data_IF_267882707491
#
_entry.id   IF_267882707491
#
_cell.length_a   1.000
_cell.length_b   1.000
_cell.length_c   1.000
_cell.angle_alpha   90.00
_cell.angle_beta   90.00
_cell.angle_gamma   90.00
#
_symmetry.space_group_name_H-M   'P 1'
#
loop_
_entity.id
_entity.type
_entity.pdbx_description
1 polymer ?
#
# COMPACT_ATOMS: atom_id res chain seq x y z
N UNK A 1 42.08 25.07 68.91
CA UNK A 1 41.48 24.46 67.96
C UNK A 1 40.19 23.77 68.11
N UNK A 2 39.81 24.33 66.85
CA UNK A 2 38.41 24.11 66.05
C UNK A 2 38.73 23.30 65.04
N UNK A 3 38.04 22.09 65.10
CA UNK A 3 37.90 20.99 64.28
C UNK A 3 37.29 21.16 62.89
N UNK A 4 37.95 20.99 62.05
CA UNK A 4 37.22 20.58 60.47
C UNK A 4 35.93 20.04 60.30
N UNK A 5 35.24 19.65 61.00
CA UNK A 5 33.84 19.09 60.72
C UNK A 5 32.95 19.43 59.38
N UNK A 6 32.66 20.93 59.26
CA UNK A 6 32.00 21.38 58.36
C UNK A 6 32.19 21.17 57.10
N UNK A 7 33.87 21.14 56.77
CA UNK A 7 34.17 21.16 55.36
C UNK A 7 33.73 19.65 54.23
N UNK A 8 34.37 18.26 55.31
CA UNK A 8 34.46 17.19 55.78
C UNK A 8 32.77 16.52 55.66
N UNK A 9 31.60 17.22 56.11
CA UNK A 9 30.47 17.01 56.00
C UNK A 9 29.94 17.37 54.74
N UNK A 10 30.46 18.26 54.25
CA UNK A 10 30.06 19.01 53.33
C UNK A 10 30.23 18.49 51.49
N UNK A 11 31.51 18.08 51.85
CA UNK A 11 32.08 17.90 50.67
C UNK A 11 32.03 15.87 50.66
N UNK A 12 31.51 14.89 51.79
CA UNK A 12 30.93 13.81 51.41
C UNK A 12 29.36 13.85 51.30
N UNK A 13 28.63 14.60 51.57
CA UNK A 13 27.30 15.00 50.92
C UNK A 13 27.31 15.27 49.69
N UNK A 14 28.29 16.27 48.95
CA UNK A 14 28.20 16.60 47.65
C UNK A 14 28.64 15.50 46.71
N UNK A 15 29.39 14.54 47.21
CA UNK A 15 30.54 14.20 46.45
C UNK A 15 29.49 12.53 45.82
N UNK A 16 28.11 12.32 47.63
CA UNK A 16 27.04 11.27 47.32
C UNK A 16 25.93 11.52 46.56
N UNK A 17 25.64 12.98 46.71
CA UNK A 17 25.08 13.39 45.40
C UNK A 17 25.15 13.87 43.50
N UNK A 18 26.52 13.87 43.76
CA UNK A 18 26.85 13.68 42.19
C UNK A 18 26.86 12.21 41.81
N UNK A 19 27.15 11.25 42.79
CA UNK A 19 27.03 10.04 42.51
C UNK A 19 25.50 9.68 42.06
N UNK A 20 24.72 10.31 43.22
CA UNK A 20 23.29 10.26 42.77
C UNK A 20 22.77 10.34 41.68
N UNK A 21 23.08 11.76 41.77
CA UNK A 21 22.40 12.43 39.98
C UNK A 21 22.68 11.72 38.69
N UNK A 22 24.29 11.21 39.20
CA UNK A 22 24.73 10.21 37.52
C UNK A 22 24.10 9.43 37.29
N UNK A 23 23.66 8.50 38.38
CA UNK A 23 23.31 7.04 38.40
C UNK A 23 21.66 7.75 37.85
N UNK A 24 20.73 8.96 38.65
CA UNK A 24 19.39 9.04 37.68
C UNK A 24 19.52 9.45 36.66
N UNK A 25 20.55 10.02 36.06
CA UNK A 25 20.66 9.92 34.64
C UNK A 25 21.10 9.27 33.87
N UNK A 26 21.77 7.93 34.14
CA UNK A 26 21.86 6.89 33.53
C UNK A 26 20.58 6.07 33.70
N UNK A 27 19.75 6.02 34.57
CA UNK A 27 18.18 5.57 35.09
C UNK A 27 17.44 5.85 34.13
N UNK A 28 17.48 7.62 33.68
CA UNK A 28 16.67 8.02 33.01
C UNK A 28 16.85 7.85 31.69
N UNK A 29 17.84 7.92 31.48
CA UNK A 29 18.07 8.12 29.66
C UNK A 29 18.16 6.94 29.42
N UNK A 30 18.47 5.35 30.29
CA UNK A 30 17.95 4.14 30.00
C UNK A 30 16.03 3.80 29.82
N UNK A 31 15.65 4.70 30.69
CA UNK A 31 14.00 4.26 30.94
C UNK A 31 13.66 4.95 29.54
N UNK A 32 13.92 6.02 29.27
CA UNK A 32 13.37 6.86 28.27
C UNK A 32 13.82 5.97 26.98
N UNK A 33 15.23 5.24 26.67
CA UNK A 33 15.18 4.35 25.89
C UNK A 33 14.05 3.19 25.27
N UNK A 34 14.59 2.94 26.69
CA UNK A 34 13.10 1.49 27.41
C UNK A 34 11.76 1.99 26.26
N UNK A 35 10.82 3.03 26.83
CA UNK A 35 10.10 3.57 27.19
C UNK A 35 9.42 3.57 25.22
N UNK A 36 11.04 4.63 24.86
CA UNK A 36 10.75 4.50 23.03
C UNK A 36 10.78 3.24 22.11
N UNK A 37 10.92 2.30 22.76
CA UNK A 37 10.94 1.00 22.20
C UNK A 37 9.89 0.34 22.36
N UNK A 38 9.34 0.44 23.68
CA UNK A 38 7.91 -0.02 24.08
C UNK A 38 7.21 0.69 23.22
N UNK A 39 6.96 2.07 22.94
CA UNK A 39 6.09 2.66 22.13
C UNK A 39 5.89 2.44 21.16
N UNK A 40 6.96 2.29 20.22
CA UNK A 40 7.49 1.44 18.57
C UNK A 40 6.85 0.24 18.42
N UNK A 41 6.80 -0.73 19.49
CA UNK A 41 6.27 -2.08 19.59
C UNK A 41 5.12 -1.90 19.22
N UNK A 42 4.56 -1.36 20.04
CA UNK A 42 2.93 -0.63 20.83
C UNK A 42 2.10 -0.19 19.35
N UNK A 43 2.89 0.30 18.62
CA UNK A 43 2.20 1.10 17.58
C UNK A 43 2.52 0.15 16.42
N UNK A 44 3.51 -0.69 16.40
CA UNK A 44 3.34 -1.87 14.88
C UNK A 44 2.30 -3.05 15.89
N UNK A 45 2.01 -3.25 16.48
CA UNK A 45 0.90 -4.19 17.36
C UNK A 45 -0.32 -3.15 16.52
N UNK A 46 -0.71 -1.90 17.68
CA UNK A 46 -1.39 -1.25 16.56
C UNK A 46 -1.96 -1.28 15.05
N UNK A 47 -1.11 -0.80 14.18
CA UNK A 47 -0.69 -1.34 13.30
C UNK A 47 -1.10 -2.66 12.22
N UNK A 48 -0.46 -3.57 12.91
CA UNK A 48 -0.86 -5.03 12.90
C UNK A 48 -2.98 -5.52 12.75
N UNK A 49 -2.98 -5.10 14.26
CA UNK A 49 -4.66 -5.15 14.88
C UNK A 49 -5.28 -4.49 13.55
N UNK A 50 -5.01 -3.04 13.27
CA UNK A 50 -6.28 -2.53 11.98
C UNK A 50 -5.81 -2.52 10.71
N UNK A 51 -4.70 -4.12 10.40
CA UNK A 51 -5.00 -3.90 9.18
C UNK A 51 -5.76 -4.25 8.45
N UNK A 52 -6.18 -3.88 7.03
CA UNK A 52 -7.58 -3.66 5.98
C UNK A 52 -7.69 -5.40 5.86
N UNK A 53 -9.33 -5.46 5.76
CA UNK A 53 -9.23 -6.42 5.41
C UNK A 53 -10.03 -6.42 4.01
N UNK A 54 -9.76 -7.04 3.11
CA UNK A 54 -10.91 -6.67 1.62
C UNK A 54 -11.17 -8.03 1.20
N UNK A 55 -12.58 -8.19 0.89
CA UNK A 55 -13.27 -8.98 -0.26
C UNK A 55 -13.32 -8.21 -1.44
N UNK A 56 -12.92 -8.92 -2.62
CA UNK A 56 -12.50 -8.13 -4.00
C UNK A 56 -12.91 -9.64 -5.05
N UNK A 57 -13.73 -8.97 -5.94
CA UNK A 57 -14.22 -9.71 -6.40
C UNK A 57 -14.25 -9.23 -8.00
N UNK A 58 -14.14 -9.84 -8.81
CA UNK A 58 -14.45 -9.17 -10.64
C UNK A 58 -15.35 -9.58 -11.21
N UNK A 59 -16.16 -9.05 -11.53
CA UNK A 59 -17.73 -9.59 -12.31
C UNK A 59 -17.43 -9.30 -13.88
N UNK A 60 -17.30 -10.21 -14.64
CA UNK A 60 -17.74 -9.63 -16.05
C UNK A 60 -19.27 -9.05 -16.45
N UNK A 61 -19.09 -8.06 -17.50
CA UNK A 61 -20.51 -7.58 -17.92
C UNK A 61 -20.62 -7.82 -19.41
N UNK A 62 -19.90 -8.29 -19.97
CA UNK A 62 -19.85 -8.53 -21.41
C UNK A 62 -18.64 -8.15 -22.50
N UNK A 63 -18.57 -7.99 -23.39
CA UNK A 63 -17.71 -7.16 -24.37
C UNK A 63 -16.55 -6.86 -23.82
N UNK A 64 -15.97 -7.54 -23.04
CA UNK A 64 -14.04 -7.31 -22.49
C UNK A 64 -14.47 -5.92 -21.27
N UNK A 65 -15.88 -5.97 -20.79
CA UNK A 65 -15.98 -4.81 -19.63
C UNK A 65 -16.24 -6.07 -19.13
N UNK A 66 -15.96 -5.16 -17.49
CA UNK A 66 -15.78 -5.74 -16.02
C UNK A 66 -16.20 -4.94 -14.85
N UNK A 67 -16.88 -5.14 -13.75
CA UNK A 67 -16.62 -4.28 -12.64
C UNK A 67 -16.51 -4.74 -11.53
N UNK A 68 -15.34 -4.19 -10.38
CA UNK A 68 -14.53 -4.61 -9.70
C UNK A 68 -15.44 -4.32 -8.44
N UNK A 69 -16.23 -5.42 -7.75
CA UNK A 69 -16.67 -5.06 -6.28
C UNK A 69 -15.34 -4.67 -5.24
N UNK A 70 -15.49 -3.87 -4.70
CA UNK A 70 -14.57 -4.23 -3.11
C UNK A 70 -15.53 -3.67 -2.21
N UNK A 71 -15.30 -4.94 -1.25
CA UNK A 71 -15.87 -4.09 0.71
C UNK A 71 -14.83 -4.48 1.15
N UNK A 72 -15.22 -3.54 2.29
CA UNK A 72 -13.89 -3.43 3.40
C UNK A 72 -14.18 -4.22 4.50
N UNK A 73 -14.36 -5.90 4.60
CA UNK A 73 -14.54 -6.17 5.79
C UNK A 73 -14.84 -6.07 6.83
N UNK A 74 -13.31 -5.39 7.00
CA UNK A 74 -12.93 -5.27 8.75
C UNK A 74 -11.10 -5.00 8.83
N UNK A 75 -10.71 -5.18 9.91
CA UNK A 75 -11.32 -5.50 11.09
C UNK A 75 -11.99 -4.45 11.53
N UNK A 76 -13.20 -4.90 12.61
CA UNK A 76 -14.46 -3.42 12.95
C UNK A 76 -13.35 -2.61 13.82
N UNK A 77 -12.08 -2.83 14.18
CA UNK A 77 -11.18 -2.18 15.08
C UNK A 77 -10.47 -1.17 14.37
N UNK A 78 -11.21 -1.16 12.93
CA UNK A 78 -10.46 -0.33 11.40
C UNK A 78 -11.65 0.79 11.65
N UNK A 79 -12.80 0.64 11.65
CA UNK A 79 -13.89 1.70 11.41
C UNK A 79 -14.50 1.62 10.20
N UNK A 80 -13.37 2.68 9.47
CA UNK A 80 -12.99 3.59 8.64
C UNK A 80 -11.77 3.42 7.76
N UNK A 81 -11.52 3.38 6.27
CA UNK A 81 -10.48 4.30 5.79
C UNK A 81 -10.97 5.42 5.64
N UNK A 82 -9.76 6.51 5.61
CA UNK A 82 -9.88 7.97 5.43
C UNK A 82 -9.63 7.98 3.79
N UNK A 83 -8.53 7.84 3.21
CA UNK A 83 -8.64 7.29 1.86
C UNK A 83 -7.59 5.47 1.40
N UNK A 84 -8.23 5.73 0.41
CA UNK A 84 -7.75 4.26 -0.60
C UNK A 84 -7.13 4.22 -1.37
N UNK A 85 -6.43 4.08 -2.10
CA UNK A 85 -5.89 4.21 -3.92
C UNK A 85 -6.07 3.00 -4.05
N UNK A 86 -6.28 2.84 -5.52
CA UNK A 86 -6.38 1.10 -5.78
C UNK A 86 -5.47 1.49 -7.19
N UNK A 87 -4.44 0.28 -7.47
CA UNK A 87 -3.71 0.51 -8.81
C UNK A 87 -4.05 -0.61 -9.43
N UNK A 88 -3.89 -1.10 -10.82
CA UNK A 88 -3.53 -2.31 -11.21
C UNK A 88 -1.94 -2.13 -11.20
N UNK A 89 -1.48 -3.51 -11.07
CA UNK A 89 -0.01 -3.90 -10.82
C UNK A 89 0.11 -4.69 -12.38
N UNK A 90 1.55 -4.46 -12.77
CA UNK A 90 1.78 -5.03 -13.99
C UNK A 90 2.49 -6.46 -13.82
N UNK A 91 2.30 -7.01 -15.00
CA UNK A 91 3.22 -8.38 -14.77
C UNK A 91 4.36 -8.53 -14.39
N UNK A 92 4.91 -9.85 -14.38
CA UNK A 92 6.42 -9.95 -14.31
C UNK A 92 7.58 -9.05 -15.92
N UNK A 93 7.22 -9.02 -16.29
CA UNK A 93 7.82 -8.62 -18.05
C UNK A 93 8.63 -7.58 -17.46
N UNK A 94 10.59 -7.64 -17.17
CA UNK A 94 11.13 -7.13 -17.41
C UNK A 94 11.84 -5.94 -18.59
N UNK A 95 11.09 -4.42 -18.40
CA UNK A 95 10.97 -3.69 -19.82
C UNK A 95 12.29 -2.82 -19.22
N UNK A 96 13.29 -2.97 -18.92
CA UNK A 96 14.67 -2.32 -18.43
C UNK A 96 16.00 -2.11 -19.46
N UNK A 97 15.50 -3.33 -20.22
CA UNK A 97 16.57 -3.44 -21.81
C UNK A 97 15.62 -2.63 -23.17
N UNK A 98 13.96 -2.44 -22.81
CA UNK A 98 13.52 -2.44 -23.99
C UNK A 98 13.26 -0.74 -24.52
N UNK A 99 13.75 -0.81 -25.82
CA UNK A 99 13.78 0.54 -26.42
C UNK A 99 12.26 0.71 -26.95
N UNK A 100 12.06 2.01 -26.46
CA UNK A 100 10.25 2.42 -27.17
C UNK A 100 10.57 2.65 -28.53
N UNK A 101 9.26 2.07 -29.26
CA UNK A 101 9.12 1.92 -30.98
C UNK A 101 9.44 3.44 -31.02
N UNK A 102 9.78 3.68 -32.42
CA UNK A 102 9.72 5.42 -33.10
C UNK A 102 8.21 6.23 -32.75
N UNK A 103 8.29 7.20 -31.96
CA UNK A 103 7.18 8.15 -31.92
C UNK A 103 6.71 7.72 -30.23
N UNK A 104 7.34 7.05 -29.94
CA UNK A 104 6.64 6.81 -28.38
C UNK A 104 7.76 6.58 -27.45
N UNK A 105 7.94 7.31 -26.00
CA UNK A 105 8.73 7.44 -24.90
C UNK A 105 8.68 6.21 -24.07
N UNK A 106 9.51 6.59 -23.05
CA UNK A 106 9.98 5.42 -22.03
C UNK A 106 8.37 5.85 -20.95
N UNK A 107 7.82 7.13 -20.84
CA UNK A 107 7.13 7.25 -20.12
C UNK A 107 5.99 6.38 -20.78
N UNK A 108 5.27 6.31 -21.73
CA UNK A 108 4.55 5.85 -22.34
C UNK A 108 4.12 4.37 -22.37
N UNK A 109 5.60 3.61 -22.02
CA UNK A 109 5.49 2.25 -21.72
C UNK A 109 5.40 1.87 -20.23
N UNK A 110 6.16 3.17 -19.67
CA UNK A 110 5.77 2.83 -18.20
C UNK A 110 4.49 3.09 -17.42
N UNK A 111 3.21 4.05 -18.28
CA UNK A 111 2.15 4.98 -17.84
C UNK A 111 1.33 3.08 -18.30
N UNK A 112 1.83 2.57 -19.29
CA UNK A 112 0.63 1.23 -19.68
C UNK A 112 0.65 0.08 -19.00
N UNK A 113 -0.83 -0.20 -19.00
CA UNK A 113 -1.00 -1.12 -18.00
C UNK A 113 -0.29 -2.59 -18.16
N UNK A 114 0.03 -3.08 -18.03
CA UNK A 114 0.94 -4.74 -18.39
C UNK A 114 0.31 -5.76 -17.47
N UNK A 115 -0.91 -5.98 -17.76
CA UNK A 115 -2.18 -7.31 -17.24
C UNK A 115 -3.01 -7.24 -18.24
N UNK A 116 -3.84 -8.25 -17.71
CA UNK A 116 -5.21 -8.54 -18.13
C UNK A 116 -6.23 -7.75 -18.54
N UNK A 117 -6.52 -6.28 -17.34
CA UNK A 117 -7.34 -5.36 -17.27
C UNK A 117 -6.87 -4.08 -16.87
N UNK A 118 -7.71 -3.25 -17.14
CA UNK A 118 -7.10 -1.92 -16.73
C UNK A 118 -9.05 -1.17 -16.17
N UNK A 119 -8.58 -0.18 -15.15
CA UNK A 119 -9.91 0.83 -15.15
C UNK A 119 -10.01 1.07 -16.35
N UNK A 120 -11.66 1.66 -16.28
CA UNK A 120 -11.99 2.49 -17.51
C UNK A 120 -11.89 3.86 -17.11
N UNK A 121 -11.44 4.76 -18.40
CA UNK A 121 -11.03 6.00 -18.13
C UNK A 121 -12.01 6.97 -18.45
N UNK A 122 -12.01 7.55 -17.16
CA UNK A 122 -13.17 8.73 -16.97
C UNK A 122 -13.79 8.32 -16.15
N UNK A 123 -14.24 6.84 -15.54
CA UNK A 123 -14.89 6.35 -14.52
C UNK A 123 -14.58 6.64 -13.06
N UNK A 124 -15.04 6.94 -12.27
CA UNK A 124 -14.78 7.30 -10.76
C UNK A 124 -13.48 7.86 -10.72
N UNK A 125 -13.05 9.17 -11.51
CA UNK A 125 -11.70 9.89 -11.73
C UNK A 125 -10.67 9.07 -12.73
N UNK A 126 -10.89 8.11 -12.96
CA UNK A 126 -9.69 7.29 -13.34
C UNK A 126 -8.86 7.59 -14.75
N UNK A 127 -7.68 8.10 -14.68
CA UNK A 127 -6.64 8.73 -15.74
C UNK A 127 -6.76 7.98 -17.39
N UNK A 128 -6.41 8.78 -18.19
CA UNK A 128 -6.59 8.00 -19.99
C UNK A 128 -5.59 6.80 -19.58
N UNK A 129 -4.39 6.48 -18.51
CA UNK A 129 -3.97 5.19 -18.50
C UNK A 129 -4.23 4.27 -17.98
N UNK A 130 -5.68 4.39 -17.04
CA UNK A 130 -6.30 3.53 -17.08
C UNK A 130 -5.89 2.83 -15.58
N UNK A 131 -4.77 2.97 -14.79
CA UNK A 131 -4.11 2.87 -13.61
C UNK A 131 -4.80 2.35 -12.41
N UNK A 132 -5.70 3.59 -12.59
CA UNK A 132 -6.22 3.54 -11.21
C UNK A 132 -7.37 4.39 -11.04
N UNK A 133 -8.41 4.27 -10.47
CA UNK A 133 -9.67 5.56 -9.71
C UNK A 133 -8.80 6.57 -9.12
N UNK A 134 -9.78 7.64 -8.54
CA UNK A 134 -9.42 8.44 -7.84
C UNK A 134 -9.18 8.12 -6.39
N UNK A 135 -8.76 8.96 -5.45
CA UNK A 135 -8.69 8.23 -4.31
C UNK A 135 -10.01 8.44 -3.62
N UNK A 136 -10.31 7.25 -2.62
CA UNK A 136 -11.62 7.46 -1.64
C UNK A 136 -11.81 7.13 -0.68
N UNK A 137 -12.69 7.85 0.11
CA UNK A 137 -12.87 6.97 1.27
C UNK A 137 -13.77 5.90 1.53
N UNK A 138 -13.57 4.96 2.38
CA UNK A 138 -14.50 3.50 2.91
C UNK A 138 -14.61 2.98 4.19
N UNK A 139 -15.90 2.72 4.72
CA UNK A 139 -16.06 2.50 5.89
C UNK A 139 -16.42 0.99 6.02
N UNK A 140 -15.87 0.20 7.22
CA UNK A 140 -15.72 -1.24 7.64
C UNK A 140 -17.83 -1.35 6.93
N UNK A 141 -17.49 -2.54 6.54
CA UNK A 141 -18.98 -3.18 6.25
C UNK A 141 -19.54 -2.47 4.85
N UNK A 142 -19.04 -1.76 4.22
CA UNK A 142 -19.47 -0.90 2.91
C UNK A 142 -18.17 -1.67 1.87
N UNK A 143 -19.06 -0.87 0.91
CA UNK A 143 -18.39 -1.94 -0.35
C UNK A 143 -18.46 -0.25 -1.74
N UNK A 144 -17.30 -0.33 -2.26
CA UNK A 144 -17.34 0.89 -3.66
C UNK A 144 -16.92 -0.04 -4.86
N UNK A 145 -17.68 0.02 -6.43
CA UNK A 145 -17.99 -0.40 -7.58
C UNK A 145 -17.08 0.04 -8.77
N UNK A 146 -15.92 -0.22 -9.59
CA UNK A 146 -15.23 0.50 -10.32
C UNK A 146 -14.98 -0.62 -11.51
N UNK A 147 -15.52 0.39 -12.43
CA UNK A 147 -15.00 0.00 -13.93
C UNK A 147 -14.03 -0.37 -14.52
N UNK A 148 -13.94 -1.56 -15.04
CA UNK A 148 -12.60 -2.49 -15.03
C UNK A 148 -13.28 -2.86 -17.28
N UNK A 149 -11.94 -2.51 -17.91
CA UNK A 149 -11.81 -3.01 -19.37
C UNK A 149 -10.44 -4.15 -19.57
N UNK A 150 -10.75 -5.17 -20.13
CA UNK A 150 -9.34 -5.57 -21.05
C UNK A 150 -8.77 -4.36 -21.33
N UNK A 151 -7.51 -4.62 -21.26
CA UNK A 151 -6.78 -4.03 -21.72
C UNK A 151 -6.43 -4.76 -23.60
N UNK A 152 -5.74 -3.63 -24.04
CA UNK A 152 -5.74 -3.70 -25.46
C UNK A 152 -4.16 -3.73 -25.80
N UNK A 153 -3.65 -4.53 -26.88
CA UNK A 153 -1.91 -4.39 -27.27
C UNK A 153 -1.86 -2.59 -27.30
N UNK A 154 -0.46 -2.17 -26.78
CA UNK A 154 -0.20 -1.02 -27.10
C UNK A 154 0.07 -0.44 -28.53
N UNK A 155 -0.34 0.41 -29.28
CA UNK A 155 0.01 1.40 -30.12
C UNK A 155 1.34 0.47 -31.09
N UNK A 156 2.18 0.77 -30.23
CA UNK A 156 3.58 0.31 -30.96
C UNK A 156 3.95 -1.26 -30.84
N UNK A 157 3.00 -2.15 -30.48
CA UNK A 157 2.59 -3.69 -30.95
C UNK A 157 2.89 -3.82 -32.20
N UNK A 158 3.03 -3.74 -33.25
CA UNK A 158 2.19 -3.92 -34.42
C UNK A 158 2.43 -5.42 -34.97
N UNK A 159 1.16 -5.55 -35.10
CA UNK A 159 0.72 -7.14 -35.78
C UNK A 159 -0.14 -7.81 -34.62
N UNK A 160 0.03 -7.26 -33.62
CA UNK A 160 -0.47 -7.67 -31.94
C UNK A 160 -2.07 -7.63 -32.20
N UNK A 161 -2.55 -8.66 -32.20
CA UNK A 161 -4.44 -8.56 -32.14
C UNK A 161 -4.85 -8.58 -30.86
N UNK A 162 -6.05 -7.97 -30.74
CA UNK A 162 -6.31 -8.01 -29.32
C UNK A 162 -6.85 -9.57 -28.33
N UNK A 163 -6.74 -10.81 -29.44
CA UNK A 163 -6.90 -11.91 -29.69
C UNK A 163 -5.72 -12.83 -28.58
N UNK A 164 -4.66 -12.21 -29.56
CA UNK A 164 -3.34 -12.63 -29.30
C UNK A 164 -2.88 -11.64 -27.61
N UNK A 165 -3.12 -10.58 -27.68
CA UNK A 165 -2.82 -10.08 -26.42
C UNK A 165 -3.24 -10.35 -24.88
N UNK A 166 -4.46 -10.99 -25.40
CA UNK A 166 -5.93 -11.29 -24.36
C UNK A 166 -4.78 -12.72 -23.57
N UNK A 167 -4.88 -13.90 -24.76
CA UNK A 167 -4.62 -14.98 -25.13
C UNK A 167 -3.33 -15.54 -23.81
N UNK A 168 -1.88 -14.04 -23.94
CA UNK A 168 -0.78 -13.75 -22.86
C UNK A 168 -1.19 -14.22 -21.91
N UNK A 169 -2.20 -13.92 -20.98
CA UNK A 169 -2.97 -13.36 -19.99
C UNK A 169 -3.77 -14.83 -19.31
N UNK A 170 -4.36 -15.73 -20.23
CA UNK A 170 -5.10 -16.79 -19.76
C UNK A 170 -4.10 -17.54 -18.83
N UNK A 171 -5.25 -17.26 -17.85
CA UNK A 171 -4.58 -18.38 -16.72
C UNK A 171 -3.45 -17.24 -15.76
N UNK A 172 -3.22 -16.02 -15.88
CA UNK A 172 -2.84 -15.35 -15.23
C UNK A 172 -3.47 -14.51 -14.28
N UNK A 173 -2.96 -13.78 -13.19
CA UNK A 173 -3.90 -13.51 -12.16
C UNK A 173 -3.72 -11.82 -12.31
N UNK A 174 -5.18 -10.99 -12.26
CA UNK A 174 -5.31 -9.27 -12.45
C UNK A 174 -4.69 -9.09 -11.11
N UNK A 175 -3.97 -8.10 -10.44
CA UNK A 175 -2.37 -7.57 -10.08
C UNK A 175 -3.35 -6.56 -9.11
N UNK A 176 -3.60 -6.47 -8.42
CA UNK A 176 -3.98 -5.27 -7.34
C UNK A 176 -2.98 -4.67 -6.40
N UNK A 177 -2.93 -3.55 -6.45
CA UNK A 177 -2.14 -2.71 -5.30
C UNK A 177 -2.81 -1.30 -4.82
N UNK A 178 -3.35 -2.05 -3.29
CA UNK A 178 -3.82 -0.97 -2.61
C UNK A 178 -3.47 -0.30 -2.04
N UNK A 179 -3.17 0.93 -1.90
CA UNK A 179 -2.73 1.87 -0.28
C UNK A 179 -3.67 2.52 0.13
N UNK A 180 -3.90 2.33 1.74
CA UNK A 180 -5.09 2.33 2.91
C UNK A 180 -4.45 3.61 3.42
N UNK A 181 -5.28 4.19 4.06
CA UNK A 181 -4.89 5.20 5.23
C UNK A 181 -5.86 5.56 5.97
N UNK A 182 -5.76 5.45 7.35
CA UNK A 182 -6.37 6.11 8.36
C UNK A 182 -5.41 6.98 9.78
N UNK A 183 -5.85 8.39 9.44
CA UNK A 183 -4.39 9.24 10.88
C UNK A 183 -3.16 8.92 10.27
N UNK A 184 -1.99 8.59 10.72
CA UNK A 184 -1.36 8.73 10.71
C UNK A 184 -0.75 7.10 10.30
N UNK A 185 -1.73 5.84 10.14
CA UNK A 185 -1.77 4.79 9.64
C UNK A 185 -1.49 4.75 7.71
N UNK A 186 -0.56 4.03 7.24
CA UNK A 186 -0.35 3.91 5.88
C UNK A 186 -0.19 2.22 5.59
N UNK A 187 -0.81 1.49 4.74
CA UNK A 187 -1.16 0.07 4.73
C UNK A 187 -0.32 -0.10 3.01
N UNK A 188 -0.12 -1.09 2.63
CA UNK A 188 0.09 -1.33 1.14
C UNK A 188 0.02 -2.68 1.17
N UNK A 189 -1.65 -3.16 0.30
CA UNK A 189 -1.61 -4.45 -0.15
C UNK A 189 -1.85 -5.10 -1.21
N UNK A 190 -0.33 -6.07 -1.51
CA UNK A 190 -1.32 -6.65 -2.98
C UNK A 190 -2.06 -7.10 -2.87
N UNK A 191 -2.74 -8.10 -4.32
CA UNK A 191 -4.32 -9.05 -4.21
C UNK A 191 -3.97 -9.10 -5.37
N UNK A 192 -4.83 -10.62 -5.71
CA UNK A 192 -4.56 -11.19 -6.54
C UNK A 192 -5.72 -11.85 -7.27
N UNK A 193 -6.32 -11.43 -8.62
CA UNK A 193 -7.73 -11.79 -8.73
C UNK A 193 -7.77 -12.53 -9.51
N UNK A 194 -8.84 -13.91 -9.92
CA UNK A 194 -8.67 -14.86 -11.01
C UNK A 194 -9.48 -13.81 -12.17
N UNK A 195 -8.34 -13.93 -13.32
CA UNK A 195 -8.51 -13.79 -14.39
C UNK A 195 -9.70 -14.46 -15.15
N UNK A 196 -11.00 -14.20 -15.16
CA UNK A 196 -12.05 -14.72 -16.25
C UNK A 196 -11.46 -15.54 -16.99
N UNK A 197 -11.92 -16.40 -18.15
CA UNK A 197 -11.42 -16.41 -19.63
C UNK A 197 -12.31 -15.68 -20.37
N UNK A 198 -12.10 -15.54 -21.37
CA UNK A 198 -12.47 -14.60 -22.57
C UNK A 198 -14.01 -15.70 -22.70
N UNK A 199 -14.81 -15.37 -22.32
CA UNK A 199 -16.40 -16.32 -23.35
C UNK A 199 -15.62 -15.93 -24.66
N UNK A 200 -15.47 -16.41 -25.74
CA UNK A 200 -15.23 -16.80 -26.93
C UNK A 200 -16.97 -17.32 -27.17
N UNK A 201 -17.75 -16.24 -27.37
CA UNK A 201 -18.98 -16.05 -27.32
C UNK A 201 -19.29 -17.26 -28.36
N UNK A 202 -20.10 -18.75 -28.48
CA UNK A 202 -20.75 -19.19 -29.46
C UNK A 202 -21.49 -18.63 -30.19
#
# INVERSE_FOLDING_TARGET
MSIEWTDTISAGAAALSAIAAGGAWWAATRSAAAAKALTRIEDERWKADRTPQFDLELIETGNGQALLQLHLTGPDSLERLDSITIKVGDDDRDLSGVTPAPGFTRADLDNFVWGPFKFTHGANGTDEHGRGPAPFPLAVGTGSRFAMQRTYPGPWMEGKTQGMWQGEYVGKPIRLVLTCRRGGMEWTLARRLENPLLDAGT
#
